data_IF_954029815868
#
_entry.id   IF_954029815868
#
_cell.length_a   1.000
_cell.length_b   1.000
_cell.length_c   1.000
_cell.angle_alpha   90.00
_cell.angle_beta   90.00
_cell.angle_gamma   90.00
#
_symmetry.space_group_name_H-M   'P 1'
#
loop_
_entity.id
_entity.type
_entity.pdbx_description
1 polymer ?
#
# COMPACT_ATOMS: atom_id res chain seq x y z
N UNK A 1 -12.03 6.19 16.80
CA UNK A 1 -10.64 6.71 16.29
C UNK A 1 -11.25 8.29 15.23
N UNK A 2 -10.39 9.10 15.64
CA UNK A 2 -10.45 10.61 14.67
C UNK A 2 -9.28 10.32 13.51
N UNK A 3 -8.88 10.94 12.54
CA UNK A 3 -8.58 11.12 11.68
C UNK A 3 -7.26 10.93 11.71
N UNK A 4 -6.41 12.40 12.46
CA UNK A 4 -5.13 11.65 13.16
C UNK A 4 -4.52 10.48 13.59
N UNK A 5 -5.09 9.92 14.66
CA UNK A 5 -5.28 8.53 14.87
C UNK A 5 -5.26 7.40 13.60
N UNK A 6 -6.08 7.68 12.90
CA UNK A 6 -6.05 6.83 12.04
C UNK A 6 -5.08 6.70 10.55
N UNK A 7 -4.40 7.99 10.32
CA UNK A 7 -3.07 8.72 9.90
C UNK A 7 -1.88 7.88 10.58
N UNK A 8 -1.91 7.55 11.65
CA UNK A 8 -0.91 7.17 13.00
C UNK A 8 -1.04 5.67 12.61
N UNK A 9 -1.87 5.71 12.67
CA UNK A 9 -2.22 4.00 12.43
C UNK A 9 -1.80 3.22 11.55
N UNK A 10 -1.85 3.87 10.33
CA UNK A 10 -1.86 3.43 9.04
C UNK A 10 -0.40 3.70 8.46
N UNK A 11 -0.07 2.44 8.63
CA UNK A 11 1.52 2.00 8.52
C UNK A 11 1.64 0.82 7.18
N UNK A 12 3.31 1.11 6.31
CA UNK A 12 3.49 0.08 5.45
C UNK A 12 3.60 -1.15 6.51
N UNK A 13 2.89 -2.28 6.65
CA UNK A 13 2.92 -3.64 7.47
C UNK A 13 3.33 -5.11 6.34
N UNK A 14 4.72 -5.43 6.80
CA UNK A 14 4.80 -6.46 5.91
C UNK A 14 4.75 -7.91 6.56
N UNK A 15 4.06 -7.82 7.78
CA UNK A 15 4.14 -9.29 8.34
C UNK A 15 2.47 -9.47 8.87
N UNK A 16 1.82 -10.26 8.41
CA UNK A 16 0.37 -10.11 8.77
C UNK A 16 -0.17 -11.40 9.46
N UNK A 17 -1.11 -11.48 10.13
CA UNK A 17 -1.77 -12.40 11.33
C UNK A 17 -2.20 -13.45 10.10
N UNK A 18 -1.82 -14.81 10.09
CA UNK A 18 -2.48 -15.73 9.07
C UNK A 18 -4.13 -16.07 9.46
N UNK A 19 -4.50 -16.11 10.44
CA UNK A 19 -5.52 -16.21 11.27
C UNK A 19 -6.54 -14.85 10.54
N UNK A 20 -6.39 -14.11 10.33
CA UNK A 20 -7.34 -13.16 9.28
C UNK A 20 -7.93 -13.26 8.39
N UNK A 21 -8.54 -14.07 7.30
CA UNK A 21 -9.34 -13.90 6.52
C UNK A 21 -9.39 -12.33 5.80
N UNK A 22 -9.70 -12.08 4.85
CA UNK A 22 -10.48 -11.37 4.21
C UNK A 22 -11.58 -11.74 2.76
N UNK A 23 -12.35 -11.17 2.92
CA UNK A 23 -13.72 -11.39 2.25
C UNK A 23 -13.15 -10.70 0.58
N UNK A 24 -14.37 -11.00 -0.13
CA UNK A 24 -14.39 -10.21 -1.66
C UNK A 24 -14.99 -8.93 -0.65
N UNK A 25 -16.18 -9.03 -0.49
CA UNK A 25 -17.09 -7.79 0.06
C UNK A 25 -16.41 -6.66 0.84
N UNK A 26 -15.25 -7.40 1.65
CA UNK A 26 -14.00 -6.00 2.14
C UNK A 26 -13.36 -5.38 1.13
N UNK A 27 -13.01 -6.34 0.71
CA UNK A 27 -11.83 -5.33 -0.39
C UNK A 27 -12.74 -4.66 -1.43
N UNK A 28 -14.23 -5.27 -1.81
CA UNK A 28 -14.92 -4.11 -2.68
C UNK A 28 -15.22 -2.94 -1.91
N UNK A 29 -15.52 -3.18 -0.80
CA UNK A 29 -15.57 -1.52 0.22
C UNK A 29 -14.71 -0.58 0.37
N UNK A 30 -13.55 -1.50 0.60
CA UNK A 30 -12.54 -0.72 0.37
C UNK A 30 -12.35 -0.09 -1.20
N UNK A 31 -12.72 -0.42 -2.44
CA UNK A 31 -12.36 0.04 -3.73
C UNK A 31 -13.51 1.06 -3.74
N UNK A 32 -14.70 1.00 -3.39
CA UNK A 32 -15.65 1.86 -2.98
C UNK A 32 -15.65 3.34 -2.44
N UNK A 33 -14.88 3.00 -1.68
CA UNK A 33 -14.09 4.12 -0.67
C UNK A 33 -13.06 5.06 -1.83
N UNK A 34 -12.39 3.93 -2.82
CA UNK A 34 -11.39 4.97 -3.50
C UNK A 34 -11.93 5.41 -4.98
N UNK A 35 -13.21 5.01 -5.28
CA UNK A 35 -14.07 5.39 -6.31
C UNK A 35 -14.61 6.65 -6.24
N UNK A 36 -14.70 6.95 -4.71
CA UNK A 36 -15.22 8.21 -4.01
C UNK A 36 -14.57 9.51 -4.16
N UNK A 37 -13.10 9.34 -4.46
CA UNK A 37 -12.21 9.70 -4.48
C UNK A 37 -11.91 11.12 -5.49
N UNK A 38 -11.58 12.16 -5.13
CA UNK A 38 -11.35 12.96 -6.68
C UNK A 38 -10.01 12.49 -7.49
N UNK A 39 -10.36 12.58 -8.97
CA UNK A 39 -9.66 11.93 -9.94
C UNK A 39 -9.29 13.41 -10.43
N UNK A 40 -7.92 13.45 -11.38
CA UNK A 40 -7.41 14.46 -12.14
C UNK A 40 -8.44 14.63 -12.96
N UNK A 41 -9.33 15.99 -13.41
CA UNK A 41 -10.77 16.51 -15.01
C UNK A 41 -11.30 15.74 -14.21
N UNK A 42 -11.43 14.95 -13.50
CA UNK A 42 -12.42 13.52 -13.34
C UNK A 42 -12.95 12.65 -14.37
N UNK A 43 -11.53 12.18 -14.86
CA UNK A 43 -11.27 11.43 -15.63
C UNK A 43 -11.45 9.58 -15.08
N UNK A 44 -11.28 9.36 -13.94
CA UNK A 44 -11.42 8.40 -13.44
C UNK A 44 -10.78 6.70 -13.84
N UNK A 45 -9.50 6.91 -14.21
CA UNK A 45 -9.11 6.19 -15.26
C UNK A 45 -8.67 5.05 -14.35
N UNK A 46 -8.67 4.37 -13.35
CA UNK A 46 -8.34 3.25 -12.87
C UNK A 46 -9.02 2.18 -12.79
N UNK A 47 -8.86 1.03 -12.61
CA UNK A 47 -9.54 -0.40 -12.24
C UNK A 47 -8.74 -1.05 -11.55
N UNK A 48 -9.24 -2.02 -10.98
CA UNK A 48 -9.32 -3.04 -9.39
C UNK A 48 -9.36 -3.98 -9.75
N UNK A 49 -8.20 -5.05 -9.69
CA UNK A 49 -8.38 -5.86 -9.90
C UNK A 49 -7.89 -6.50 -8.26
N UNK A 50 -8.98 -7.62 -7.42
CA UNK A 50 -8.92 -7.96 -6.16
C UNK A 50 -8.76 -9.40 -5.78
N UNK A 51 -7.79 -9.78 -5.20
CA UNK A 51 -7.46 -10.68 -4.90
C UNK A 51 -7.58 -11.09 -3.15
N UNK A 52 -8.45 -12.25 -2.85
CA UNK A 52 -8.60 -13.02 -1.22
C UNK A 52 -8.38 -14.21 -1.30
N UNK A 53 -8.17 -15.35 -2.24
CA UNK A 53 -8.09 -16.48 -2.63
C UNK A 53 -6.59 -16.91 -2.71
N UNK A 54 -5.85 -18.14 -1.67
CA UNK A 54 -4.74 -18.19 -1.54
C UNK A 54 -4.04 -18.11 -2.79
N UNK A 55 -3.87 -19.04 -3.82
CA UNK A 55 -3.69 -19.29 -5.00
C UNK A 55 -3.32 -17.95 -5.49
N UNK A 56 -3.93 -17.10 -5.66
CA UNK A 56 -3.89 -15.66 -6.59
C UNK A 56 -3.23 -14.87 -5.80
N UNK A 57 -3.29 -15.21 -4.39
CA UNK A 57 -2.65 -14.46 -2.88
C UNK A 57 -1.13 -14.73 -3.42
N UNK A 58 -0.47 -16.17 -3.33
CA UNK A 58 0.67 -16.61 -3.82
C UNK A 58 1.33 -15.80 -4.43
N UNK A 59 0.88 -16.53 -5.95
CA UNK A 59 1.13 -15.69 -7.63
C UNK A 59 1.68 -14.49 -7.46
N UNK A 60 0.74 -13.44 -6.65
CA UNK A 60 1.06 -11.82 -6.77
C UNK A 60 2.59 -11.93 -5.53
N UNK A 61 2.37 -12.63 -4.57
CA UNK A 61 3.46 -12.60 -3.16
C UNK A 61 4.60 -12.83 -3.99
N UNK A 62 5.02 -14.04 -4.95
CA UNK A 62 6.15 -14.74 -5.50
C UNK A 62 6.70 -13.18 -6.84
N UNK A 63 5.75 -12.58 -7.09
CA UNK A 63 6.10 -11.42 -8.15
C UNK A 63 6.12 -10.25 -7.78
N UNK A 64 6.09 -9.54 -6.70
CA UNK A 64 6.26 -8.18 -5.91
C UNK A 64 7.77 -8.35 -5.16
N UNK A 65 8.57 -7.46 -4.88
CA UNK A 65 9.80 -6.98 -4.28
C UNK A 65 9.41 -6.33 -2.79
N UNK A 66 9.49 -6.61 -1.41
CA UNK A 66 9.40 -6.07 -0.46
C UNK A 66 10.41 -5.18 0.52
N UNK A 67 10.14 -4.16 0.89
CA UNK A 67 11.85 -3.59 1.93
C UNK A 67 12.94 -3.47 1.14
N UNK A 68 13.10 -2.94 0.03
CA UNK A 68 14.24 -2.99 -0.29
C UNK A 68 15.04 -2.02 0.48
N UNK A 69 15.08 -1.71 1.15
CA UNK A 69 16.43 -1.27 2.39
C UNK A 69 16.82 -2.19 3.45
N UNK A 70 15.85 -3.50 3.96
CA UNK A 70 16.03 -4.39 4.71
C UNK A 70 16.64 -5.88 3.99
N UNK A 71 18.05 -5.52 3.24
CA UNK A 71 18.65 -6.44 2.37
C UNK A 71 18.54 -7.82 3.25
N UNK A 72 18.81 -7.87 4.63
CA UNK A 72 19.33 -8.90 5.19
C UNK A 72 17.97 -9.91 5.38
N UNK A 73 16.98 -9.81 5.64
CA UNK A 73 15.63 -10.35 5.81
C UNK A 73 14.38 -10.06 4.77
N UNK A 74 14.21 -11.71 4.75
CA UNK A 74 12.75 -12.00 3.48
C UNK A 74 11.72 -11.39 4.45
N UNK A 75 11.10 -10.76 3.59
CA UNK A 75 9.33 -9.93 3.87
C UNK A 75 8.40 -10.13 3.18
N UNK A 76 7.23 -10.58 3.01
CA UNK A 76 6.68 -11.08 4.51
C UNK A 76 7.63 -12.18 5.00
N UNK A 77 7.68 -12.48 6.62
CA UNK A 77 7.86 -13.61 7.06
C UNK A 77 7.05 -14.95 6.29
N UNK A 78 7.48 -16.28 6.44
CA UNK A 78 7.10 -17.40 6.61
C UNK A 78 5.74 -17.49 6.96
N UNK A 79 4.83 -17.94 6.49
CA UNK A 79 3.25 -17.93 7.07
C UNK A 79 2.78 -16.67 7.69
N UNK A 80 3.33 -15.49 7.25
CA UNK A 80 3.08 -14.06 7.57
C UNK A 80 2.44 -13.16 6.28
N UNK A 81 1.94 -13.99 5.24
CA UNK A 81 1.70 -12.91 3.92
C UNK A 81 0.20 -12.03 4.55
N UNK A 82 0.11 -11.76 3.60
CA UNK A 82 -0.86 -11.03 3.07
C UNK A 82 -2.60 -11.81 2.93
N UNK A 83 -3.84 -11.31 3.61
CA UNK A 83 -4.86 -11.78 3.10
C UNK A 83 -5.29 -11.17 2.16
N UNK A 84 -5.11 -10.72 1.43
CA UNK A 84 -5.60 -10.39 -0.06
C UNK A 84 -4.70 -9.17 -0.13
N UNK A 85 -5.12 -8.81 -1.82
CA UNK A 85 -4.90 -8.23 -2.89
C UNK A 85 -5.43 -6.84 -3.14
N UNK A 86 -5.09 -5.60 -3.64
CA UNK A 86 -6.14 -4.86 -4.60
C UNK A 86 -4.90 -4.56 -5.10
N UNK A 87 -4.83 -4.98 -6.85
CA UNK A 87 -3.64 -4.40 -7.97
C UNK A 87 -4.43 -3.40 -8.88
N UNK A 88 -3.95 -2.10 -8.09
CA UNK A 88 -4.26 -0.96 -8.77
C UNK A 88 -3.92 -0.67 -10.35
N UNK A 89 -4.75 -0.78 -11.23
CA UNK A 89 -4.65 -0.80 -12.81
C UNK A 89 -5.20 0.75 -13.35
N UNK A 90 -4.28 1.39 -14.57
CA UNK A 90 -4.42 2.87 -14.94
C UNK A 90 -5.17 1.98 -16.51
N UNK A 91 -6.21 2.25 -16.64
CA UNK A 91 -6.85 2.39 -17.99
C UNK A 91 -6.06 2.97 -19.10
N UNK A 92 -5.11 2.84 -19.83
CA UNK A 92 -4.37 3.17 -20.56
C UNK A 92 -5.17 3.77 -22.17
N UNK A 93 -6.42 3.60 -21.99
CA UNK A 93 -7.22 4.25 -23.39
C UNK A 93 -7.86 5.38 -22.75
N UNK A 94 -7.78 5.45 -21.28
CA UNK A 94 -8.45 6.77 -20.66
C UNK A 94 -7.63 7.57 -20.31
N UNK A 95 -6.30 7.13 -19.70
CA UNK A 95 -5.47 7.76 -19.41
C UNK A 95 -3.90 7.00 -19.20
N UNK A 96 -2.70 7.76 -19.80
CA UNK A 96 -1.10 7.27 -20.10
C UNK A 96 -0.70 7.27 -18.74
N UNK A 97 -1.03 8.28 -17.88
CA UNK A 97 -0.48 8.56 -16.19
C UNK A 97 -1.72 9.18 -15.81
N UNK A 98 -1.70 8.30 -14.01
CA UNK A 98 -2.70 8.48 -13.38
C UNK A 98 -1.92 8.40 -11.76
N UNK A 99 -0.55 8.82 -11.64
CA UNK A 99 0.02 8.40 -10.51
C UNK A 99 -0.96 9.47 -9.34
N UNK A 100 -1.10 10.88 -9.68
CA UNK A 100 -1.62 11.18 -8.72
C UNK A 100 -3.06 10.53 -8.47
N UNK A 101 -3.81 9.92 -9.16
CA UNK A 101 -5.12 9.28 -8.78
C UNK A 101 -4.76 8.27 -8.07
N UNK A 102 -4.02 7.56 -8.10
CA UNK A 102 -2.99 6.02 -7.98
C UNK A 102 -2.65 6.51 -6.40
N UNK A 103 -2.30 7.60 -6.28
CA UNK A 103 -1.91 7.72 -5.06
C UNK A 103 -2.72 7.67 -3.69
N UNK A 104 -4.03 8.81 -4.57
CA UNK A 104 -5.21 9.40 -3.54
C UNK A 104 -5.88 7.91 -3.44
N UNK A 105 -6.39 7.12 -4.36
CA UNK A 105 -7.04 5.77 -4.29
C UNK A 105 -6.09 4.72 -3.46
N UNK A 106 -4.52 4.83 -3.39
CA UNK A 106 -4.12 3.58 -2.09
C UNK A 106 -3.82 4.24 -0.95
N UNK A 107 -4.05 5.33 -0.86
CA UNK A 107 -4.12 6.15 0.36
C UNK A 107 -5.38 5.73 0.96
N UNK A 108 -6.21 6.15 0.43
CA UNK A 108 -7.76 6.04 0.99
C UNK A 108 -8.09 4.82 1.14
N UNK A 109 -8.12 3.83 0.18
CA UNK A 109 -7.88 2.31 0.53
C UNK A 109 -7.26 1.72 1.77
N UNK A 110 -5.72 2.29 2.05
CA UNK A 110 -5.08 2.11 3.33
C UNK A 110 -5.92 2.40 4.61
N UNK A 111 -6.32 4.17 4.18
CA UNK A 111 -7.18 4.72 5.82
C UNK A 111 -8.41 3.63 6.16
N UNK A 112 -9.43 3.63 4.87
CA UNK A 112 -10.27 2.12 5.00
C UNK A 112 -10.45 1.22 5.56
N UNK A 113 -9.33 0.00 5.15
CA UNK A 113 -8.35 -0.59 5.94
C UNK A 113 -7.92 -0.52 7.49
N UNK A 114 -6.98 0.23 7.84
CA UNK A 114 -6.52 1.12 9.41
C UNK A 114 -8.29 1.18 9.85
N UNK A 115 -9.43 1.82 9.60
CA UNK A 115 -10.71 2.03 10.38
C UNK A 115 -11.06 0.65 10.68
N UNK A 116 -11.01 -0.33 9.52
CA UNK A 116 -11.68 -1.58 9.92
C UNK A 116 -10.59 -2.51 10.86
N UNK A 117 -9.29 -1.93 11.36
CA UNK A 117 -8.52 -2.80 12.31
C UNK A 117 -7.62 -3.81 11.13
N UNK A 118 -6.88 -3.76 9.81
CA UNK A 118 -6.37 -4.03 8.70
C UNK A 118 -5.76 -3.01 8.29
N UNK A 119 -4.27 -4.07 7.96
CA UNK A 119 -3.21 -2.64 7.61
C UNK A 119 -2.72 -3.41 6.37
N UNK A 120 -1.97 -2.50 5.50
CA UNK A 120 -1.18 -3.04 4.55
C UNK A 120 -0.28 -2.35 4.28
N UNK A 121 0.25 -2.53 3.13
CA UNK A 121 1.56 -1.83 2.70
C UNK A 121 1.44 -1.77 0.97
N UNK A 122 1.62 -0.39 0.41
CA UNK A 122 2.12 -0.01 -1.00
C UNK A 122 2.83 -0.75 -1.78
N UNK A 123 3.15 -1.21 -2.29
CA UNK A 123 4.10 -2.40 -3.68
C UNK A 123 4.32 -1.72 -4.57
N UNK A 124 5.43 -1.04 -5.13
CA UNK A 124 5.82 -0.91 -6.40
C UNK A 124 6.50 -1.42 -6.93
N UNK A 125 7.76 -2.37 -6.75
CA UNK A 125 8.28 -3.34 -7.17
C UNK A 125 7.72 -4.71 -7.33
N UNK A 126 7.17 -4.30 -8.58
CA UNK A 126 6.32 -5.47 -9.49
C UNK A 126 6.89 -6.14 -10.51
N UNK A 127 7.25 -7.68 -10.44
CA UNK A 127 7.20 -8.49 -11.64
C UNK A 127 7.09 -7.90 -12.90
N UNK A 128 7.22 -7.59 -14.17
CA UNK A 128 6.17 -7.17 -15.26
C UNK A 128 5.47 -8.56 -15.80
N UNK A 129 6.06 -9.57 -15.62
CA UNK A 129 5.05 -10.85 -15.79
C UNK A 129 3.65 -11.06 -15.27
N UNK A 130 3.45 -10.28 -13.96
CA UNK A 130 2.76 -10.36 -13.21
C UNK A 130 1.23 -9.89 -14.12
N UNK A 131 1.55 -9.15 -15.14
CA UNK A 131 0.35 -8.76 -16.04
C UNK A 131 -0.16 -9.52 -16.16
N UNK A 132 -0.12 -10.83 -17.17
CA UNK A 132 0.03 -11.78 -17.84
C UNK A 132 -0.56 -12.59 -17.27
N UNK A 133 -0.18 -13.34 -16.17
CA UNK A 133 -0.32 -14.48 -15.09
C UNK A 133 -1.50 -13.90 -15.22
N UNK A 134 -2.07 -12.79 -14.37
CA UNK A 134 -3.12 -12.21 -13.86
C UNK A 134 -4.19 -12.23 -15.10
N UNK A 135 -3.80 -12.85 -16.12
CA UNK A 135 -4.71 -12.18 -17.29
C UNK A 135 -5.97 -10.99 -17.67
N UNK A 136 -4.65 -9.98 -17.25
CA UNK A 136 -5.11 -8.63 -17.22
C UNK A 136 -5.11 -8.33 -18.98
N UNK A 137 -6.12 -7.43 -19.39
CA UNK A 137 -6.26 -6.87 -21.11
C UNK A 137 -5.33 -6.01 -20.44
N UNK A 138 -5.07 -6.18 -22.23
CA UNK A 138 -3.72 -4.75 -22.75
C UNK A 138 -3.67 -3.62 -22.10
N UNK A 139 -4.73 -2.90 -22.11
CA UNK A 139 -4.93 -1.60 -21.85
C UNK A 139 -4.92 -1.22 -20.02
N UNK A 140 -4.94 -2.51 -19.25
CA UNK A 140 -4.85 -2.36 -17.70
C UNK A 140 -3.27 -2.27 -17.52
N UNK A 141 -3.10 -1.46 -17.29
CA UNK A 141 -1.27 -1.54 -16.97
C UNK A 141 -1.37 -1.46 -15.45
N UNK A 142 -0.68 -2.18 -14.80
CA UNK A 142 -0.33 -2.42 -13.07
C UNK A 142 0.67 -1.14 -12.96
N UNK A 143 -0.07 -0.31 -11.96
CA UNK A 143 0.45 1.03 -11.12
C UNK A 143 1.14 0.70 -9.85
N UNK A 144 0.35 -0.04 -9.16
CA UNK A 144 0.50 0.16 -7.62
C UNK A 144 -0.51 -1.40 -7.19
N UNK A 145 0.30 -2.26 -6.31
CA UNK A 145 -0.55 -3.29 -5.14
C UNK A 145 -0.74 -2.66 -4.04
N UNK A 146 -1.24 -2.96 -3.49
CA UNK A 146 -2.01 -2.27 -1.97
C UNK A 146 -2.38 -4.07 -1.40
N UNK A 147 -1.32 -4.60 -0.42
CA UNK A 147 -1.39 -5.58 0.09
C UNK A 147 -1.69 -5.60 1.31
N UNK A 148 -2.99 -6.11 1.79
CA UNK A 148 -3.80 -6.10 3.03
C UNK A 148 -3.70 -7.65 3.97
N UNK A 149 -4.24 -6.83 5.15
CA UNK A 149 -4.48 -8.35 6.30
C UNK A 149 -4.73 -7.64 7.45
N UNK A 150 -4.60 -8.14 8.73
CA UNK A 150 -4.21 -7.68 9.83
C UNK A 150 -2.63 -7.94 10.56
N UNK A 151 -2.58 -6.98 10.46
CA UNK A 151 -0.98 -6.76 10.93
C UNK A 151 -0.22 -7.11 12.60
N UNK A 152 0.50 -7.91 11.66
CA UNK A 152 1.80 -8.54 12.58
C UNK A 152 2.98 -8.38 13.27
N UNK A 153 3.22 -6.76 13.04
CA UNK A 153 4.52 -5.95 13.99
C UNK A 153 4.20 -4.80 14.53
N UNK A 154 4.98 -4.55 15.25
CA UNK A 154 5.41 -3.61 15.90
C UNK A 154 5.90 -2.49 15.02
N UNK A 155 5.95 -1.35 14.72
CA UNK A 155 5.87 -0.30 14.01
C UNK A 155 5.72 0.97 14.43
N UNK A 156 7.25 1.70 14.93
CA UNK A 156 7.28 2.67 15.62
C UNK A 156 7.80 3.88 14.59
N UNK A 157 7.19 5.34 14.86
CA UNK A 157 7.35 6.35 14.04
C UNK A 157 8.51 6.82 15.49
N UNK A 158 9.22 7.26 14.89
CA UNK A 158 10.50 8.17 14.91
C UNK A 158 11.23 9.37 14.76
N UNK A 159 11.81 10.50 15.18
CA UNK A 159 11.95 11.63 14.29
C UNK A 159 13.52 10.72 13.87
N UNK A 160 14.27 11.82 12.44
CA UNK A 160 14.95 11.66 12.02
C UNK A 160 16.41 11.85 12.95
N UNK A 161 17.37 11.43 12.42
CA UNK A 161 18.73 11.14 13.28
C UNK A 161 19.70 12.09 11.84
N UNK A 162 19.67 13.85 11.58
CA UNK A 162 20.16 14.23 10.60
C UNK A 162 19.03 14.15 9.48
N UNK A 163 20.11 13.85 8.29
CA UNK A 163 18.93 13.36 7.30
C UNK A 163 18.92 11.90 6.78
N UNK A 164 18.89 10.82 7.68
CA UNK A 164 18.81 9.43 7.40
C UNK A 164 17.69 9.36 7.56
N UNK A 165 16.71 8.99 6.58
CA UNK A 165 15.40 8.67 6.68
C UNK A 165 15.22 7.37 6.57
N UNK A 166 16.35 6.26 6.19
CA UNK A 166 15.98 4.76 6.20
C UNK A 166 15.30 4.34 7.81
N UNK A 167 14.40 3.31 7.14
CA UNK A 167 13.71 2.72 7.96
C UNK A 167 14.60 1.66 8.56
N UNK A 168 14.54 1.17 9.52
CA UNK A 168 15.47 -0.05 10.35
C UNK A 168 14.61 -1.16 11.24
N UNK A 169 15.05 -2.23 11.18
CA UNK A 169 14.45 -3.00 12.44
C UNK A 169 15.83 -3.14 14.09
N UNK A 170 15.21 -3.51 14.95
CA UNK A 170 15.78 -3.25 16.30
C UNK A 170 15.15 -4.04 16.99
N UNK A 171 15.12 -5.42 17.46
CA UNK A 171 14.75 -6.67 17.52
C UNK A 171 13.33 -6.92 17.29
N UNK A 172 12.22 -6.83 18.11
CA UNK A 172 11.06 -6.71 16.91
C UNK A 172 10.27 -6.11 16.63
N UNK A 173 10.84 -4.42 16.94
CA UNK A 173 10.26 -3.20 16.32
C UNK A 173 10.95 -3.14 15.07
N UNK A 174 10.31 -2.36 14.09
CA UNK A 174 10.41 -1.70 13.00
C UNK A 174 9.91 -0.04 12.87
N UNK A 175 10.95 0.68 13.15
CA UNK A 175 11.29 1.85 13.17
C UNK A 175 11.46 2.81 11.74
N UNK A 176 10.61 3.69 11.79
CA UNK A 176 10.31 4.27 10.80
C UNK A 176 10.80 5.87 10.85
N UNK A 177 12.09 6.71 10.11
CA UNK A 177 12.10 7.94 10.71
C UNK A 177 11.16 9.31 9.90
N UNK A 178 10.54 9.92 10.64
CA UNK A 178 10.03 11.47 10.08
C UNK A 178 10.40 13.07 10.08
N UNK A 179 11.06 13.02 9.07
CA UNK A 179 11.64 14.46 9.56
C UNK A 179 10.62 15.36 10.02
N UNK A 180 10.90 16.34 10.84
CA UNK A 180 10.49 17.40 11.57
C UNK A 180 9.65 17.84 10.99
N UNK A 181 8.43 18.66 11.16
CA UNK A 181 7.42 19.44 10.71
C UNK A 181 8.14 21.05 9.83
N UNK A 182 8.62 21.52 11.17
CA UNK A 182 9.44 22.80 10.63
C UNK A 182 10.73 22.55 9.11
N UNK A 183 11.15 21.70 8.92
CA UNK A 183 11.79 21.15 7.73
C UNK A 183 11.06 20.58 6.68
N UNK A 184 10.13 20.70 6.28
CA UNK A 184 9.60 20.04 5.68
C UNK A 184 8.27 21.28 4.80
N UNK A 185 8.24 22.57 5.92
CA UNK A 185 7.46 23.44 5.76
C UNK A 185 8.54 24.94 5.01
N UNK A 186 8.16 24.84 3.53
CA UNK A 186 9.16 26.01 3.20
C UNK A 186 8.62 27.51 3.72
N UNK A 187 9.15 28.19 4.59
CA UNK A 187 8.90 29.46 4.68
C UNK A 187 9.18 30.37 3.86
N UNK A 188 8.07 30.66 2.90
CA UNK A 188 7.58 31.85 1.99
C UNK A 188 8.43 32.74 2.36
N UNK A 189 9.60 33.31 1.82
CA UNK A 189 9.82 34.68 2.46
C UNK A 189 9.34 35.68 1.42
N UNK A 190 7.71 36.19 2.14
CA UNK A 190 7.72 37.05 1.68
C UNK A 190 8.87 38.42 2.33
N UNK A 191 9.24 39.05 1.80
CA UNK A 191 9.92 40.38 1.71
C UNK A 191 9.18 41.22 1.87
#
# INVERSE_FOLDING_TARGET
>A
MNFRELVLKNRSTRAFDPERRISREELEQLVDLARLTPSAVNLQPLKYLLSWQEETNALILAHTAWAGLLKDISLPPEGKGPAGYIVICIDTRIAKNAATDVGIAAQTILLGAAEKGLSGCMIGAIDPKLHDLLGLKEQYRISLIVALGRGAEDIRLVETRGNDTAYYREGDAHYVPKRPLEEILINGGAK
#
